data_IF_738691608770
#
_entry.id   IF_738691608770
#
_cell.length_a   1.000
_cell.length_b   1.000
_cell.length_c   1.000
_cell.angle_alpha   90.00
_cell.angle_beta   90.00
_cell.angle_gamma   90.00
#
_symmetry.space_group_name_H-M   'P 1'
#
loop_
_entity.id
_entity.type
_entity.pdbx_description
1 polymer ?
#
# COMPACT_ATOMS: atom_id res chain seq x y z
N UNK A 1 28.95 15.31 -8.68
CA UNK A 1 28.44 14.10 -8.95
C UNK A 1 28.88 13.47 -7.63
N UNK A 2 29.86 13.60 -6.20
CA UNK A 2 29.84 13.23 -5.28
C UNK A 2 29.04 13.12 -4.25
N UNK A 3 28.24 14.07 -4.43
CA UNK A 3 27.01 14.54 -3.56
C UNK A 3 25.85 13.39 -3.64
N UNK A 4 25.14 12.99 -4.49
CA UNK A 4 24.08 12.09 -5.24
C UNK A 4 24.73 10.80 -4.57
N UNK A 5 26.33 10.24 -4.97
CA UNK A 5 26.63 8.55 -4.53
C UNK A 5 27.00 8.90 -2.84
N UNK A 6 27.15 10.02 -2.13
CA UNK A 6 27.10 9.98 -0.78
C UNK A 6 25.54 9.77 -0.23
N UNK A 7 24.85 10.64 -0.81
CA UNK A 7 23.50 10.01 -0.19
C UNK A 7 22.84 9.15 -0.29
N UNK A 8 23.50 8.11 -1.24
CA UNK A 8 22.83 6.91 -1.49
C UNK A 8 23.73 6.15 -0.73
N UNK A 9 25.01 6.48 -0.32
CA UNK A 9 25.76 6.02 0.57
C UNK A 9 25.15 5.51 1.95
N UNK A 10 24.59 6.91 2.39
CA UNK A 10 24.24 7.18 3.65
C UNK A 10 22.85 6.83 3.72
N UNK A 11 21.91 6.48 3.27
CA UNK A 11 20.50 6.31 2.56
C UNK A 11 20.76 4.76 3.16
N UNK A 12 21.85 4.12 2.85
CA UNK A 12 22.29 2.69 2.59
C UNK A 12 21.35 1.66 1.42
N UNK A 13 21.29 2.06 0.43
CA UNK A 13 20.37 1.78 -0.60
C UNK A 13 20.84 0.20 -1.24
N UNK A 14 22.79 0.49 -0.86
CA UNK A 14 23.48 -0.90 -1.45
C UNK A 14 23.45 -2.23 -0.49
N UNK A 15 22.20 -1.88 0.27
CA UNK A 15 22.26 -2.50 1.65
C UNK A 15 20.71 -3.41 1.59
N UNK A 16 20.41 -2.60 0.73
CA UNK A 16 18.40 -3.05 -0.20
C UNK A 16 19.10 -4.13 -1.11
N UNK A 17 20.50 -4.29 -1.48
CA UNK A 17 20.37 -5.67 -2.16
C UNK A 17 20.16 -6.88 -1.70
N UNK A 18 18.61 -7.41 -2.16
CA UNK A 18 18.06 -8.83 -1.67
C UNK A 18 19.55 -9.45 -1.48
N UNK A 19 19.54 -9.85 -0.05
CA UNK A 19 20.67 -10.94 0.83
C UNK A 19 19.79 -12.31 0.50
N UNK A 20 19.99 -13.72 -0.59
CA UNK A 20 19.20 -14.34 -0.76
C UNK A 20 18.87 -15.09 0.09
N UNK A 21 17.50 -14.65 0.92
CA UNK A 21 17.33 -15.32 1.58
C UNK A 21 17.51 -17.00 1.43
N UNK A 22 18.37 -17.41 2.20
CA UNK A 22 18.91 -19.06 2.61
C UNK A 22 17.78 -20.13 2.75
N UNK A 23 16.72 -20.06 2.53
CA UNK A 23 15.95 -21.02 2.60
C UNK A 23 15.33 -20.79 1.01
N UNK A 24 16.01 -22.26 0.31
CA UNK A 24 15.11 -22.49 -1.51
C UNK A 24 14.12 -22.57 -2.08
N UNK A 25 13.30 -22.99 -0.59
CA UNK A 25 11.85 -22.93 -0.49
C UNK A 25 11.32 -21.84 -0.51
N UNK A 26 11.16 -21.48 0.22
CA UNK A 26 10.20 -20.20 0.12
C UNK A 26 10.83 -18.74 -0.39
N UNK A 27 12.25 -19.16 -1.14
CA UNK A 27 12.44 -18.16 -2.37
C UNK A 27 11.84 -18.39 -3.43
N UNK A 28 11.97 -19.84 -3.97
CA UNK A 28 10.78 -20.28 -4.59
C UNK A 28 8.99 -20.42 -4.86
N UNK A 29 8.64 -19.77 -3.66
CA UNK A 29 7.18 -19.48 -3.03
C UNK A 29 7.20 -18.56 -3.50
N UNK A 30 8.29 -17.80 -3.41
CA UNK A 30 8.23 -15.72 -3.68
C UNK A 30 8.25 -15.88 -5.09
N UNK A 31 8.88 -16.58 -5.95
CA UNK A 31 9.24 -16.17 -7.15
C UNK A 31 8.41 -16.86 -8.07
N UNK A 32 8.03 -17.65 -8.35
CA UNK A 32 6.70 -19.00 -8.71
C UNK A 32 5.43 -18.40 -8.65
N UNK A 33 4.96 -18.03 -6.86
CA UNK A 33 3.91 -17.84 -6.69
C UNK A 33 3.37 -15.99 -6.35
N UNK A 34 3.67 -15.76 -5.63
CA UNK A 34 3.34 -14.83 -4.70
C UNK A 34 3.90 -13.38 -6.11
N UNK A 35 4.98 -13.64 -6.16
CA UNK A 35 5.84 -12.62 -7.72
C UNK A 35 4.73 -12.30 -8.86
N UNK A 36 4.16 -14.08 -9.45
CA UNK A 36 3.36 -13.72 -10.29
C UNK A 36 1.56 -13.13 -10.22
N UNK A 37 1.11 -13.78 -8.88
CA UNK A 37 0.60 -12.68 -8.75
C UNK A 37 0.40 -11.56 -7.91
N UNK A 38 1.13 -10.97 -7.18
CA UNK A 38 1.54 -9.57 -6.94
C UNK A 38 1.40 -8.81 -8.71
N UNK A 39 2.30 -9.22 -9.44
CA UNK A 39 2.64 -8.65 -10.89
C UNK A 39 1.13 -8.80 -11.58
N UNK A 40 0.23 -9.75 -11.71
CA UNK A 40 -1.23 -9.75 -12.44
C UNK A 40 -1.73 -8.55 -11.46
N UNK A 41 -1.94 -8.80 -10.62
CA UNK A 41 -2.45 -7.56 -9.69
C UNK A 41 -2.09 -6.03 -10.01
N UNK A 42 -1.02 -6.26 -9.58
CA UNK A 42 -0.75 -4.82 -10.23
C UNK A 42 -0.56 -3.84 -11.28
N UNK A 43 -0.18 -5.15 -12.48
CA UNK A 43 -0.76 -4.87 -13.66
C UNK A 43 -2.01 -4.43 -14.29
N UNK A 44 -3.06 -4.86 -13.14
CA UNK A 44 -4.23 -4.68 -13.81
C UNK A 44 -4.65 -3.21 -12.97
N UNK A 45 -4.19 -2.90 -11.79
CA UNK A 45 -4.38 -1.41 -11.12
C UNK A 45 -3.20 -0.37 -11.85
N UNK A 46 -2.52 -0.81 -12.47
CA UNK A 46 -1.40 0.11 -13.20
C UNK A 46 -2.15 0.44 -14.90
N UNK A 47 -3.29 -0.11 -15.12
CA UNK A 47 -3.67 -0.26 -16.18
C UNK A 47 -2.82 -0.93 -17.82
N UNK A 48 -1.43 -1.65 -17.17
CA UNK A 48 -0.70 -2.09 -18.20
C UNK A 48 -1.30 -3.23 -18.93
N UNK A 49 -2.63 -3.92 -18.17
CA UNK A 49 -3.06 -5.61 -19.01
C UNK A 49 -3.84 -4.75 -20.09
N UNK A 50 -3.20 -4.63 -21.27
CA UNK A 50 -4.16 -5.10 -22.39
C UNK A 50 -5.05 -3.71 -22.92
N UNK A 51 -4.62 -2.93 -23.91
CA UNK A 51 -5.98 -2.61 -24.58
C UNK A 51 -6.88 -2.97 -25.35
N UNK A 52 -8.30 -3.14 -23.98
CA UNK A 52 -9.35 -3.99 -24.56
C UNK A 52 -9.76 -5.04 -23.08
N UNK A 53 -9.08 -5.17 -22.10
CA UNK A 53 -9.38 -5.65 -20.79
C UNK A 53 -9.95 -4.59 -20.06
N UNK A 54 -11.08 -3.62 -20.18
CA UNK A 54 -11.67 -3.45 -19.19
C UNK A 54 -12.21 -4.58 -18.04
N UNK A 55 -11.07 -5.02 -17.67
CA UNK A 55 -11.54 -6.14 -16.06
C UNK A 55 -12.51 -4.89 -15.41
N UNK A 56 -13.82 -5.40 -15.10
CA UNK A 56 -14.51 -4.76 -13.90
C UNK A 56 -13.72 -5.14 -12.90
N UNK A 57 -12.51 -5.80 -12.95
CA UNK A 57 -12.01 -6.22 -11.27
C UNK A 57 -10.82 -5.33 -11.35
N UNK A 58 -10.46 -4.23 -11.00
CA UNK A 58 -9.70 -3.27 -10.20
C UNK A 58 -9.35 -3.56 -9.38
N UNK A 59 -8.51 -5.40 -9.26
CA UNK A 59 -8.55 -5.22 -7.74
C UNK A 59 -7.66 -5.12 -6.96
N UNK A 60 -8.31 -4.64 -4.96
CA UNK A 60 -7.29 -4.04 -3.80
C UNK A 60 -6.08 -5.52 -3.89
N UNK A 61 -4.93 -5.27 -3.76
CA UNK A 61 -3.96 -5.91 -3.49
C UNK A 61 -3.90 -6.29 -1.76
N UNK A 62 -4.34 -6.87 -1.22
CA UNK A 62 -4.79 -7.91 -0.40
C UNK A 62 -3.57 -9.06 0.32
N UNK A 63 -2.35 -8.54 1.40
CA UNK A 63 -1.50 -9.33 1.79
C UNK A 63 -1.87 -9.90 3.18
N UNK A 64 -2.01 -11.19 3.23
CA UNK A 64 -2.41 -11.52 4.58
C UNK A 64 -1.45 -12.83 5.11
N UNK A 65 -0.35 -12.51 6.05
CA UNK A 65 0.14 -12.96 6.73
C UNK A 65 0.79 -13.33 7.56
N UNK A 66 0.79 -14.15 8.77
CA UNK A 66 2.02 -14.34 10.10
C UNK A 66 3.09 -13.05 9.98
N UNK A 67 3.32 -12.17 11.09
CA UNK A 67 4.14 -11.54 11.09
C UNK A 67 5.61 -11.99 10.89
N UNK A 68 6.79 -11.56 10.38
CA UNK A 68 7.92 -11.46 10.02
C UNK A 68 8.00 -12.48 8.45
N UNK A 69 7.03 -12.40 7.73
CA UNK A 69 7.12 -13.06 6.41
C UNK A 69 7.59 -12.07 4.74
N UNK A 70 7.90 -10.72 5.46
CA UNK A 70 8.64 -9.66 4.70
C UNK A 70 7.55 -9.48 3.57
N UNK A 71 6.21 -8.81 4.11
CA UNK A 71 5.75 -8.22 2.92
C UNK A 71 6.07 -7.06 2.70
N UNK A 72 5.81 -6.41 3.77
CA UNK A 72 6.55 -4.65 3.70
C UNK A 72 7.82 -4.14 2.92
N UNK A 73 9.12 -5.49 3.01
CA UNK A 73 10.19 -5.83 2.15
C UNK A 73 10.01 -5.94 0.93
N UNK A 74 9.06 -6.83 0.75
CA UNK A 74 8.96 -7.43 -0.78
C UNK A 74 8.02 -6.01 -1.59
N UNK A 75 6.98 -5.51 -0.95
CA UNK A 75 6.77 -4.07 -1.47
C UNK A 75 7.58 -3.46 -2.28
N UNK A 76 8.46 -2.76 -0.97
CA UNK A 76 9.38 -1.86 -1.19
C UNK A 76 10.23 -2.15 -2.18
N UNK A 77 10.96 -3.75 -2.58
CA UNK A 77 11.03 -4.25 -3.83
C UNK A 77 10.26 -4.15 -4.96
N UNK A 78 8.91 -4.35 -4.92
CA UNK A 78 8.46 -4.20 -6.15
C UNK A 78 8.12 -3.02 -6.35
N UNK A 79 8.22 -2.35 -5.58
CA UNK A 79 8.01 -0.29 -5.80
C UNK A 79 9.29 0.30 -6.45
N UNK A 80 10.22 -0.13 -5.76
CA UNK A 80 11.73 0.06 -6.69
C UNK A 80 11.89 -0.79 -7.96
N UNK A 81 11.48 -1.82 -7.94
CA UNK A 81 11.21 -2.35 -9.60
C UNK A 81 11.06 -1.65 -10.32
N UNK A 82 9.53 -1.23 -10.00
CA UNK A 82 8.65 -0.24 -10.94
C UNK A 82 8.80 0.69 -10.82
N UNK A 83 9.85 1.60 -10.77
CA UNK A 83 10.04 2.97 -10.33
C UNK A 83 9.20 3.46 -9.67
N UNK A 84 8.26 3.37 -8.78
CA UNK A 84 7.21 3.87 -7.95
C UNK A 84 7.81 4.40 -6.61
N UNK A 85 7.38 5.65 -6.48
CA UNK A 85 7.29 5.51 -5.02
C UNK A 85 6.32 5.20 -3.91
N UNK A 86 7.41 4.65 -2.86
CA UNK A 86 6.50 3.89 -2.11
C UNK A 86 5.82 4.49 -0.53
N UNK A 87 4.58 4.60 -0.68
CA UNK A 87 3.95 5.72 0.75
C UNK A 87 3.64 4.70 1.25
N UNK A 88 4.59 4.17 3.02
CA UNK A 88 3.75 3.33 3.77
C UNK A 88 3.11 4.25 4.95
N UNK A 89 2.64 3.38 5.17
CA UNK A 89 1.31 3.88 6.18
C UNK A 89 0.56 3.26 7.09
N UNK A 90 1.44 3.70 8.30
CA UNK A 90 1.16 2.81 9.70
C UNK A 90 -0.23 2.30 10.57
N UNK A 91 -0.84 1.17 10.19
CA UNK A 91 -1.86 1.31 10.64
C UNK A 91 -2.50 1.31 12.15
N UNK A 92 -1.13 0.48 12.93
CA UNK A 92 -0.96 1.01 14.93
C UNK A 92 -1.01 2.28 14.67
N UNK A 93 -0.64 3.19 14.23
CA UNK A 93 -0.80 4.59 14.61
C UNK A 93 -2.02 5.30 13.98
N UNK A 94 -2.98 4.76 13.38
CA UNK A 94 -3.81 5.57 13.00
C UNK A 94 -4.66 4.46 14.01
N UNK A 95 -4.28 3.59 14.23
CA UNK A 95 -6.03 3.03 15.36
C UNK A 95 -6.94 2.76 14.76
N UNK A 96 -8.19 2.55 15.94
CA UNK A 96 -9.22 2.00 15.65
C UNK A 96 -10.24 2.98 15.33
N UNK A 97 -9.86 4.08 16.09
CA UNK A 97 -10.80 5.21 16.12
C UNK A 97 -10.62 6.23 14.52
N UNK A 98 -9.80 5.65 14.07
CA UNK A 98 -9.65 7.13 12.88
C UNK A 98 -10.29 6.36 11.81
N UNK A 99 -11.73 7.07 11.50
CA UNK A 99 -12.29 6.64 10.15
C UNK A 99 -12.31 7.84 8.92
N UNK A 100 -11.65 8.69 8.91
CA UNK A 100 -11.96 9.92 8.54
C UNK A 100 -10.09 9.70 7.59
N UNK A 101 -9.78 10.27 6.36
CA UNK A 101 -8.82 10.98 5.69
C UNK A 101 -8.42 11.92 5.96
N UNK A 102 -9.26 13.03 6.79
CA UNK A 102 -8.85 14.28 7.11
C UNK A 102 -7.93 14.24 7.60
N UNK A 103 -6.83 14.87 7.91
CA UNK A 103 -5.75 15.05 8.75
C UNK A 103 -6.23 15.80 10.19
N UNK A 104 -7.10 16.33 10.80
CA UNK A 104 -7.95 17.17 10.89
C UNK A 104 -9.04 16.55 12.04
N UNK A 105 -9.05 15.61 11.55
CA UNK A 105 -10.26 14.52 12.41
C UNK A 105 -9.43 13.76 12.96
N UNK A 106 -8.46 14.14 13.49
CA UNK A 106 -6.99 12.55 13.96
C UNK A 106 -6.40 13.39 15.28
N UNK A 107 -7.41 12.72 16.60
CA UNK A 107 -6.98 13.50 17.75
C UNK A 107 -5.46 12.81 18.47
N UNK A 108 -4.76 12.03 17.64
CA UNK A 108 -3.48 12.16 17.74
C UNK A 108 -2.41 12.78 16.88
N UNK A 109 -1.43 13.03 17.63
CA UNK A 109 -0.40 13.39 16.49
C UNK A 109 0.32 12.33 15.48
N UNK A 110 0.47 11.49 16.13
CA UNK A 110 0.95 9.93 15.28
C UNK A 110 -0.07 9.75 13.94
N UNK A 111 -1.33 9.76 14.10
CA UNK A 111 -2.24 9.42 13.45
C UNK A 111 -2.22 10.57 12.14
N UNK A 112 -2.42 11.66 12.73
CA UNK A 112 -2.64 12.57 12.15
C UNK A 112 -1.18 12.85 10.71
N UNK A 113 -0.05 12.86 11.39
CA UNK A 113 1.36 12.11 10.44
C UNK A 113 0.82 11.20 9.34
N UNK A 114 0.08 9.91 10.25
CA UNK A 114 0.09 9.13 8.89
C UNK A 114 -1.09 9.58 7.66
N UNK A 115 -1.87 10.54 8.17
CA UNK A 115 -3.24 10.48 6.89
C UNK A 115 -2.85 11.86 6.29
N UNK A 116 -1.52 12.35 6.96
CA UNK A 116 -1.08 13.82 5.86
C UNK A 116 -0.12 13.04 4.57
N UNK A 117 0.68 11.84 4.69
CA UNK A 117 1.78 11.07 4.18
C UNK A 117 0.61 10.55 3.38
N UNK A 118 -0.51 9.77 3.88
CA UNK A 118 -1.54 9.29 2.75
C UNK A 118 -2.12 10.70 1.99
N UNK A 119 -2.71 11.39 2.47
CA UNK A 119 -2.61 12.67 1.43
C UNK A 119 -1.68 13.23 0.69
N UNK A 120 -0.40 13.44 1.02
CA UNK A 120 0.90 13.57 -0.05
C UNK A 120 0.65 12.36 -1.13
N UNK A 121 0.48 11.04 -0.63
CA UNK A 121 0.39 10.02 -1.83
C UNK A 121 -0.90 10.77 -2.71
N UNK A 122 -1.80 10.54 -2.34
CA UNK A 122 -2.51 11.03 -3.15
C UNK A 122 -2.70 12.54 -4.29
N UNK A 123 -2.21 13.24 -3.31
CA UNK A 123 -1.20 14.66 -3.79
C UNK A 123 -0.53 14.30 -5.51
N UNK A 124 0.34 13.21 -5.27
CA UNK A 124 1.00 12.98 -5.95
C UNK A 124 0.74 12.06 -7.45
N UNK A 125 0.01 11.69 -6.61
CA UNK A 125 -1.26 10.45 -7.87
C UNK A 125 -0.71 10.06 -9.21
N UNK A 126 0.54 9.88 -9.29
CA UNK A 126 1.06 9.10 -10.15
C UNK A 126 2.81 8.80 -9.95
N UNK A 127 2.49 7.23 -10.17
CA UNK A 127 4.21 6.63 -9.71
C UNK A 127 4.34 6.22 -8.30
N UNK A 128 2.48 6.05 -7.91
CA UNK A 128 2.81 6.28 -6.60
C UNK A 128 2.00 4.80 -6.11
N UNK A 129 2.97 4.03 -5.27
CA UNK A 129 2.46 2.61 -4.16
C UNK A 129 2.25 2.74 -2.99
N UNK A 130 0.88 3.25 -2.77
CA UNK A 130 0.26 3.26 -1.60
C UNK A 130 -0.06 2.05 -0.62
N UNK A 131 1.03 1.81 0.22
CA UNK A 131 1.38 0.58 1.09
C UNK A 131 -0.14 0.37 2.33
N UNK A 132 -0.90 0.05 2.84
CA UNK A 132 -1.41 0.00 4.02
C UNK A 132 -0.95 -0.91 5.11
N UNK A 133 0.18 -0.47 6.13
CA UNK A 133 0.27 -2.14 6.83
C UNK A 133 -0.46 -1.78 8.21
N UNK A 134 -0.43 -3.62 8.51
CA UNK A 134 -1.42 -3.92 9.56
C UNK A 134 -2.78 -3.27 10.21
N UNK A 135 -2.90 -3.65 8.78
CA UNK A 135 -4.89 -3.45 8.80
C UNK A 135 -5.40 -3.66 9.93
N UNK A 136 -5.12 -4.73 10.56
CA UNK A 136 -5.84 -5.56 11.53
C UNK A 136 -6.13 -4.29 12.65
N UNK A 137 -5.40 -3.44 12.75
CA UNK A 137 -5.35 -2.24 14.12
C UNK A 137 -5.88 -0.68 13.72
N UNK A 138 -6.80 -0.94 12.05
CA UNK A 138 -7.49 0.09 11.60
C UNK A 138 -8.83 0.12 11.51
N UNK A 139 -9.60 0.98 11.33
CA UNK A 139 -11.09 1.16 11.50
C UNK A 139 -11.16 0.79 9.91
N UNK A 140 -12.35 -0.35 10.37
CA UNK A 140 -13.20 -0.60 8.35
C UNK A 140 -13.60 0.05 8.42
N UNK A 141 -14.42 1.10 8.35
CA UNK A 141 -14.43 2.44 7.98
C UNK A 141 -13.37 3.07 7.69
N UNK A 142 -12.13 3.33 7.70
CA UNK A 142 -11.36 3.83 7.29
C UNK A 142 -10.87 3.16 6.14
N UNK A 143 -10.56 2.21 6.01
CA UNK A 143 -10.44 0.80 5.26
C UNK A 143 -11.47 1.10 3.95
N UNK A 144 -12.19 0.84 3.98
CA UNK A 144 -13.94 1.53 3.07
C UNK A 144 -13.40 2.43 2.24
N UNK A 145 -13.15 3.36 2.69
CA UNK A 145 -12.62 4.70 1.53
C UNK A 145 -12.01 4.38 0.61
N UNK A 146 -10.95 3.18 0.31
CA UNK A 146 -10.07 2.64 -0.82
C UNK A 146 -10.83 1.68 -1.53
N UNK A 147 -11.79 1.44 -1.72
CA UNK A 147 -12.59 0.26 -2.33
C UNK A 147 -13.16 1.54 -3.54
N UNK A 148 -13.23 2.35 -3.57
CA UNK A 148 -13.62 3.75 -4.84
C UNK A 148 -12.25 3.54 -5.76
N UNK A 149 -10.86 3.42 -5.06
CA UNK A 149 -9.42 3.00 -5.65
C UNK A 149 -9.29 1.64 -6.60
N UNK A 150 -9.82 0.71 -6.03
CA UNK A 150 -10.10 -0.71 -6.06
C UNK A 150 -11.51 -1.19 -7.59
N UNK A 151 -12.29 -0.09 -7.50
CA UNK A 151 -13.32 -0.61 -8.62
C UNK A 151 -12.87 0.53 -9.53
N UNK A 152 -13.63 0.73 -10.77
CA UNK A 152 -13.76 1.45 -11.55
C UNK A 152 -13.92 3.06 -11.96
N UNK A 153 -14.49 3.63 -11.15
CA UNK A 153 -14.52 4.80 -10.59
C UNK A 153 -13.00 5.41 -10.08
N UNK A 154 -12.31 4.87 -9.44
CA UNK A 154 -10.80 5.07 -9.11
C UNK A 154 -10.57 6.87 -9.01
N UNK A 155 -11.95 7.28 -7.71
CA UNK A 155 -11.88 8.64 -7.10
C UNK A 155 -11.73 8.14 -5.84
N UNK A 156 -11.62 9.35 -4.92
CA UNK A 156 -11.11 9.06 -3.53
C UNK A 156 -10.90 10.51 -3.10
N UNK A 157 -12.14 11.06 -2.20
CA UNK A 157 -11.93 12.40 -1.51
C UNK A 157 -10.85 12.12 -0.14
N UNK A 158 -10.45 13.60 -0.32
CA UNK A 158 -8.75 13.81 0.58
C UNK A 158 -9.26 14.91 0.99
N UNK A 159 -7.97 15.30 1.92
CA UNK A 159 -7.98 16.47 2.21
C UNK A 159 -6.00 17.13 1.99
N UNK A 160 -6.03 18.25 1.24
CA UNK A 160 -4.39 18.76 1.21
C UNK A 160 -4.49 20.28 1.83
N UNK A 161 -3.41 20.49 2.85
CA UNK A 161 -3.81 21.89 3.34
C UNK A 161 -4.68 22.54 3.68
N UNK A 162 -5.89 21.21 4.30
CA UNK A 162 -7.44 21.92 4.96
C UNK A 162 -8.27 22.10 4.03
N UNK A 163 -7.68 22.18 2.87
CA UNK A 163 -9.03 21.92 1.61
C UNK A 163 -9.30 20.59 1.46
N UNK A 164 -10.69 20.02 1.33
CA UNK A 164 -11.50 19.07 0.61
C UNK A 164 -11.15 19.05 -0.70
N UNK A 165 -10.58 17.93 -1.09
CA UNK A 165 -10.57 17.68 -2.81
C UNK A 165 -10.74 16.55 -3.00
N UNK A 166 -11.07 15.86 -4.44
CA UNK A 166 -11.58 15.21 -4.98
C UNK A 166 -10.37 14.43 -6.12
N UNK A 167 -9.57 13.23 -5.37
CA UNK A 167 -8.53 12.57 -6.56
C UNK A 167 -9.20 11.70 -7.63
N UNK A 168 -8.48 12.23 -8.74
CA UNK A 168 -9.29 10.60 -9.96
C UNK A 168 -7.80 10.49 -9.90
N UNK A 169 -7.94 9.36 -10.19
CA UNK A 169 -6.60 8.19 -10.61
C UNK A 169 -6.59 7.13 -11.93
N UNK A 170 -7.97 7.92 -12.33
CA UNK A 170 -8.03 6.98 -13.47
C UNK A 170 -6.49 7.44 -15.05
N UNK A 171 -6.18 6.39 -15.28
CA UNK A 171 -5.34 6.57 -16.15
C UNK A 171 -3.66 6.94 -15.57
N UNK A 172 -3.39 7.05 -14.46
CA UNK A 172 -2.51 7.02 -13.36
C UNK A 172 -1.80 5.97 -13.12
N UNK A 173 -0.59 5.65 -12.44
CA UNK A 173 0.00 4.80 -12.10
C UNK A 173 0.16 4.91 -10.65
N UNK A 174 -0.98 3.85 -10.26
CA UNK A 174 -1.19 4.46 -8.87
C UNK A 174 -1.78 2.76 -7.99
N UNK A 175 -1.04 2.04 -7.24
CA UNK A 175 -1.61 1.24 -6.39
C UNK A 175 -1.69 1.09 -5.32
N UNK A 176 -2.59 0.60 -4.89
CA UNK A 176 -3.04 0.45 -3.01
C UNK A 176 -2.66 -1.30 -2.73
N UNK A 177 -1.77 -1.14 -1.45
CA UNK A 177 -1.78 -2.57 -1.09
C UNK A 177 -2.00 -2.33 0.46
N UNK A 178 -3.01 -3.58 0.67
CA UNK A 178 -3.33 -3.28 2.27
C UNK A 178 -2.38 -5.08 2.80
N UNK A 179 -1.85 -4.61 3.72
CA UNK A 179 -0.98 -5.86 4.53
C UNK A 179 -1.58 -6.05 5.88
N UNK A 180 -2.00 -7.22 6.26
CA UNK A 180 -1.92 -7.85 7.64
C UNK A 180 -2.05 -8.90 8.20
N UNK A 181 -2.30 -9.26 9.61
CA UNK A 181 -1.82 -10.26 10.16
C UNK A 181 -3.29 -11.02 9.99
N UNK A 182 -3.68 -12.76 9.86
CA UNK A 182 -4.97 -13.57 10.25
C UNK A 182 -5.14 -13.25 11.60
N UNK A 183 -4.44 -12.88 12.66
CA UNK A 183 -4.93 -13.11 13.89
C UNK A 183 -4.81 -10.98 14.62
N UNK A 184 -6.25 -11.05 15.39
CA UNK A 184 -5.55 -9.83 15.99
C UNK A 184 -5.00 -9.97 17.63
N UNK A 185 -4.45 -8.81 18.33
CA UNK A 185 -3.55 -8.84 19.20
C UNK A 185 -4.31 -9.72 20.38
N UNK A 186 -5.64 -9.46 20.27
CA UNK A 186 -6.59 -10.67 21.78
C UNK A 186 -6.64 -12.46 21.01
N UNK A 187 -5.76 -12.83 20.09
CA UNK A 187 -5.92 -14.29 19.55
C UNK A 187 -6.88 -14.40 18.20
N UNK A 188 -7.67 -13.70 18.10
CA UNK A 188 -8.96 -13.56 17.32
C UNK A 188 -8.45 -13.64 16.05
N UNK A 189 -9.22 -14.56 14.89
CA UNK A 189 -8.76 -14.11 13.54
C UNK A 189 -9.41 -12.88 12.82
N UNK A 190 -8.34 -12.26 12.25
CA UNK A 190 -9.00 -10.86 11.85
C UNK A 190 -10.26 -11.25 10.69
N UNK A 191 -11.21 -10.50 10.77
CA UNK A 191 -12.51 -10.47 9.83
C UNK A 191 -12.24 -9.58 8.70
N UNK A 192 -11.42 -9.96 7.91
CA UNK A 192 -11.59 -9.17 6.62
C UNK A 192 -12.66 -8.80 6.28
N UNK A 193 -13.15 -7.32 6.83
CA UNK A 193 -14.14 -6.14 6.24
C UNK A 193 -14.93 -7.04 4.60
N UNK A 194 -16.14 -7.78 4.51
CA UNK A 194 -16.48 -8.82 3.62
C UNK A 194 -16.69 -7.70 1.71
N UNK A 195 -16.89 -6.30 2.40
CA UNK A 195 -16.17 -5.21 1.07
C UNK A 195 -14.90 -5.38 0.60
N UNK A 196 -13.97 -5.93 0.88
CA UNK A 196 -12.65 -5.70 0.90
C UNK A 196 -11.98 -7.51 0.48
N UNK A 197 -12.99 -8.21 0.90
CA UNK A 197 -12.80 -9.66 0.00
C UNK A 197 -13.56 -9.83 -0.97
#
# INVERSE_FOLDING_TARGET
LDLVDDEKARLRLAQFQAKPLSSFVRNRLIDEVYLPLVGDNLAKQLGTAGEGSRSDRMGLLLLISPPGYGKTTLMEYVADRLGMTFVRINGPALGHNVTSIDPAAATQSAAKQELEKLNLGLMMGNNVMLYVDDIQHTSPEFLQKFIALADGTRRIEGVWNGEARSYDLRGKRFAVVMAGHPYTESGDVFKIPDMLA
#
